data_IF_730666265004
#
_entry.id   IF_730666265004
#
_cell.length_a   1.000
_cell.length_b   1.000
_cell.length_c   1.000
_cell.angle_alpha   90.00
_cell.angle_beta   90.00
_cell.angle_gamma   90.00
#
_symmetry.space_group_name_H-M   'P 1'
#
loop_
_entity.id
_entity.type
_entity.pdbx_description
1 polymer ?
#
# COMPACT_ATOMS: atom_id res chain seq x y z
N UNK A 1 21.71 11.15 -3.61
CA UNK A 1 20.56 10.37 -3.45
C UNK A 1 19.69 11.63 -3.25
N UNK A 2 18.21 12.15 -3.81
CA UNK A 2 17.73 13.48 -2.93
C UNK A 2 16.14 12.79 -3.62
N UNK A 3 15.31 12.92 -2.09
CA UNK A 3 13.73 13.04 -2.30
C UNK A 3 13.08 13.90 -4.01
N UNK A 4 12.32 13.54 -4.26
CA UNK A 4 11.68 14.42 -4.96
C UNK A 4 10.90 15.19 -4.82
N UNK A 5 9.54 15.54 -3.38
CA UNK A 5 9.11 15.96 -2.72
C UNK A 5 9.76 16.58 -2.03
N UNK A 6 10.52 17.71 -1.95
CA UNK A 6 10.78 18.16 -0.98
C UNK A 6 10.65 20.01 -0.98
N UNK A 7 10.74 20.48 0.11
CA UNK A 7 10.23 21.54 0.68
C UNK A 7 11.26 22.77 0.43
N UNK A 8 11.11 24.03 -0.63
CA UNK A 8 11.72 24.96 -0.60
C UNK A 8 12.16 24.82 -2.15
N UNK A 9 12.70 23.79 -2.52
CA UNK A 9 13.68 23.14 -3.77
C UNK A 9 13.13 21.90 -3.84
N UNK A 10 13.14 21.42 -4.98
CA UNK A 10 12.43 19.93 -4.87
C UNK A 10 13.59 18.97 -5.94
N UNK A 11 13.48 17.91 -5.32
CA UNK A 11 14.56 16.88 -6.16
C UNK A 11 14.78 17.48 -7.66
N UNK A 12 14.01 17.86 -8.52
CA UNK A 12 14.90 17.84 -9.87
C UNK A 12 15.05 19.02 -10.21
N UNK A 13 14.80 20.31 -9.74
CA UNK A 13 15.91 21.68 -8.98
C UNK A 13 17.18 21.43 -8.81
N UNK A 14 17.44 20.63 -7.57
CA UNK A 14 18.71 20.37 -6.91
C UNK A 14 19.23 19.30 -8.04
N UNK A 15 18.50 17.89 -8.80
CA UNK A 15 19.19 17.24 -9.64
C UNK A 15 19.88 18.47 -10.99
N UNK A 16 19.23 19.24 -11.00
CA UNK A 16 19.70 20.11 -12.40
C UNK A 16 20.27 21.01 -11.85
N UNK A 17 20.55 21.80 -10.72
CA UNK A 17 21.62 22.61 -9.95
C UNK A 17 23.08 21.78 -9.96
N UNK A 18 22.98 20.35 -9.58
CA UNK A 18 24.40 19.66 -9.51
C UNK A 18 24.78 19.35 -10.96
N UNK A 19 23.72 18.89 -12.06
CA UNK A 19 24.36 18.79 -13.26
C UNK A 19 24.86 19.89 -13.77
N UNK A 20 24.37 21.26 -13.89
CA UNK A 20 24.40 22.13 -14.49
C UNK A 20 26.24 22.58 -14.23
N UNK A 21 26.08 22.30 -12.77
CA UNK A 21 27.57 22.62 -11.82
C UNK A 21 29.12 21.95 -12.47
N UNK A 22 29.83 22.67 -13.28
CA UNK A 22 31.23 21.99 -13.53
C UNK A 22 31.68 21.77 -12.73
N UNK A 23 31.65 21.39 -11.48
CA UNK A 23 32.90 20.75 -10.70
C UNK A 23 32.04 19.51 -10.24
N UNK A 24 30.59 19.38 -9.97
CA UNK A 24 29.36 18.60 -9.62
C UNK A 24 29.15 17.32 -10.42
N UNK A 25 28.92 17.77 -11.39
CA UNK A 25 28.14 17.37 -13.06
C UNK A 25 28.24 15.95 -13.52
N UNK A 26 29.49 15.50 -12.81
CA UNK A 26 29.73 13.90 -12.83
C UNK A 26 29.09 12.97 -11.81
N UNK A 27 29.08 13.98 -10.64
CA UNK A 27 28.23 12.87 -9.43
C UNK A 27 26.81 12.04 -10.17
N UNK A 28 27.12 10.61 -10.02
CA UNK A 28 25.26 10.47 -10.37
C UNK A 28 24.71 10.51 -9.28
N UNK A 29 23.01 10.95 -10.04
CA UNK A 29 22.43 11.05 -8.82
C UNK A 29 21.21 10.14 -9.35
N UNK A 30 20.45 9.69 -8.20
CA UNK A 30 19.57 8.92 -8.04
C UNK A 30 18.20 10.10 -7.10
N UNK A 31 16.78 10.08 -8.41
CA UNK A 31 15.67 10.57 -7.67
C UNK A 31 14.67 9.69 -6.78
N UNK A 32 14.40 10.10 -5.76
CA UNK A 32 13.45 8.68 -4.76
C UNK A 32 12.28 9.74 -5.22
N UNK A 33 11.26 8.88 -4.93
CA UNK A 33 10.01 9.28 -5.68
C UNK A 33 8.87 8.35 -4.79
N UNK A 34 7.54 9.04 -4.24
CA UNK A 34 6.68 7.98 -4.15
C UNK A 34 5.30 7.59 -5.15
N UNK A 35 6.16 8.63 -5.55
CA UNK A 35 4.95 8.50 -7.71
C UNK A 35 5.93 8.56 -8.61
N UNK A 36 5.68 7.59 -9.48
CA UNK A 36 6.26 7.93 -11.05
C UNK A 36 4.98 7.70 -11.56
N UNK A 37 5.07 9.15 -12.10
CA UNK A 37 4.58 9.88 -13.86
C UNK A 37 4.78 9.93 -15.14
N UNK A 38 4.24 9.59 -16.02
CA UNK A 38 4.81 10.00 -17.34
C UNK A 38 5.90 11.45 -17.11
N UNK A 39 5.16 12.63 -16.42
CA UNK A 39 5.72 14.08 -16.58
C UNK A 39 6.70 13.81 -15.06
N UNK A 40 7.01 13.30 -14.25
CA UNK A 40 7.83 13.13 -13.38
C UNK A 40 9.35 12.26 -14.07
N UNK A 41 8.77 11.26 -14.98
CA UNK A 41 10.01 10.80 -16.04
C UNK A 41 10.65 11.88 -16.92
N UNK A 42 9.48 12.95 -17.33
CA UNK A 42 10.14 13.16 -18.29
C UNK A 42 10.99 14.36 -17.54
N UNK A 43 10.75 14.89 -16.42
CA UNK A 43 11.51 15.88 -15.76
C UNK A 43 12.39 15.65 -15.24
N UNK A 44 12.86 14.66 -14.56
CA UNK A 44 14.15 13.40 -14.32
C UNK A 44 14.73 13.33 -15.41
N UNK A 45 14.38 12.97 -16.51
CA UNK A 45 15.27 13.31 -17.86
C UNK A 45 16.23 14.51 -18.16
N UNK A 46 14.89 15.21 -18.02
CA UNK A 46 15.23 16.62 -18.53
C UNK A 46 16.66 17.45 -17.49
N UNK A 47 16.05 17.12 -15.95
CA UNK A 47 17.56 17.28 -14.86
C UNK A 47 18.18 16.54 -14.89
N UNK A 48 18.55 15.80 -15.87
CA UNK A 48 19.75 14.75 -16.01
C UNK A 48 20.34 13.70 -14.93
N UNK A 49 18.51 13.33 -14.56
CA UNK A 49 18.98 12.44 -13.40
C UNK A 49 19.27 10.98 -13.97
N UNK A 50 20.33 9.96 -13.49
CA UNK A 50 20.78 8.89 -13.70
C UNK A 50 20.11 7.62 -13.19
N UNK A 51 18.94 7.20 -12.10
CA UNK A 51 18.57 6.17 -12.16
C UNK A 51 16.63 6.92 -11.31
N UNK A 52 16.47 6.33 -11.03
CA UNK A 52 14.64 6.92 -9.96
C UNK A 52 14.68 5.22 -9.06
N UNK A 53 14.26 5.71 -7.66
CA UNK A 53 14.04 4.66 -7.07
C UNK A 53 12.61 5.05 -6.26
N UNK A 54 11.51 4.35 -6.47
CA UNK A 54 10.08 4.34 -6.23
C UNK A 54 9.96 4.02 -4.37
N UNK A 55 9.29 4.37 -3.61
CA UNK A 55 8.93 4.62 -2.17
C UNK A 55 8.15 3.62 -2.66
N UNK A 56 8.01 2.78 -1.61
CA UNK A 56 9.06 2.36 -0.16
C UNK A 56 9.92 1.46 -0.84
N UNK A 57 10.77 0.88 -0.66
CA UNK A 57 11.94 0.52 -1.04
C UNK A 57 12.90 -0.20 -0.49
N UNK A 58 13.41 -1.61 -0.66
CA UNK A 58 14.41 -2.24 0.53
C UNK A 58 15.53 -1.77 -0.24
N UNK A 59 16.37 -2.12 1.13
CA UNK A 59 17.71 -1.62 1.20
C UNK A 59 18.78 -2.30 0.04
N UNK A 60 17.91 -3.55 -0.06
CA UNK A 60 19.26 -4.64 -1.53
C UNK A 60 18.94 -3.74 -2.68
N UNK A 61 17.74 -3.35 -2.92
CA UNK A 61 16.90 -3.00 -4.46
C UNK A 61 18.30 -1.75 -4.12
N UNK A 62 17.96 -0.73 -3.03
CA UNK A 62 18.81 0.31 -3.35
C UNK A 62 20.50 0.20 -3.48
N UNK A 63 20.79 -0.35 -2.81
CA UNK A 63 22.74 -1.02 -2.65
C UNK A 63 23.04 -1.44 -4.08
N UNK A 64 22.10 -2.36 -5.04
CA UNK A 64 22.39 -2.58 -6.27
C UNK A 64 22.06 -2.02 -7.01
N UNK A 65 21.68 -0.87 -7.24
CA UNK A 65 21.02 0.17 -7.86
C UNK A 65 22.56 2.06 -7.73
N UNK A 66 22.82 1.54 -6.52
CA UNK A 66 24.30 2.48 -6.00
C UNK A 66 25.09 2.10 -6.56
N UNK A 67 25.49 0.38 -6.35
CA UNK A 67 26.83 -0.19 -6.88
C UNK A 67 27.28 -0.07 -8.63
N UNK A 68 25.50 -0.47 -9.33
CA UNK A 68 25.52 -0.21 -11.07
C UNK A 68 26.47 1.22 -11.21
N UNK A 69 25.73 1.94 -10.55
CA UNK A 69 26.26 3.72 -10.99
C UNK A 69 27.45 3.81 -10.49
N UNK A 70 27.82 3.39 -9.39
CA UNK A 70 29.22 3.46 -8.80
C UNK A 70 30.47 2.32 -9.87
N UNK A 71 30.12 1.77 -10.58
CA UNK A 71 31.30 0.54 -11.44
C UNK A 71 30.49 1.03 -12.68
N UNK A 72 29.75 1.13 -13.30
CA UNK A 72 29.70 2.36 -14.47
C UNK A 72 29.35 3.66 -14.39
N UNK A 73 30.06 4.97 -14.25
CA UNK A 73 29.74 5.87 -13.59
C UNK A 73 29.24 6.62 -15.18
N UNK A 74 28.08 7.40 -14.80
CA UNK A 74 27.73 7.87 -16.37
C UNK A 74 28.31 9.23 -16.30
N UNK A 75 28.62 8.38 -17.82
CA UNK A 75 29.86 10.03 -18.68
C UNK A 75 28.66 11.46 -19.12
N UNK A 76 28.56 12.58 -18.48
CA UNK A 76 27.89 13.19 -18.60
C UNK A 76 28.14 14.07 -19.65
N UNK A 77 27.08 13.46 -20.91
CA UNK A 77 27.76 13.86 -22.44
C UNK A 77 26.66 15.64 -22.77
N UNK A 78 27.41 16.82 -22.26
CA UNK A 78 26.91 18.06 -21.99
C UNK A 78 27.12 18.62 -23.66
N UNK A 79 27.61 18.26 -24.76
CA UNK A 79 27.34 17.79 -26.49
C UNK A 79 26.23 16.82 -26.82
N UNK A 80 25.78 16.14 -25.81
CA UNK A 80 24.24 15.28 -26.01
C UNK A 80 23.36 16.42 -27.14
N UNK A 81 22.74 15.62 -28.44
CA UNK A 81 21.74 16.28 -29.06
C UNK A 81 20.32 16.50 -28.23
N UNK A 82 19.53 17.56 -28.73
CA UNK A 82 18.23 17.45 -27.71
C UNK A 82 17.43 16.41 -29.02
N UNK A 83 16.39 15.61 -28.29
CA UNK A 83 15.86 14.57 -28.71
C UNK A 83 14.05 15.06 -28.30
N UNK A 84 12.91 15.34 -29.38
CA UNK A 84 11.82 15.54 -29.49
C UNK A 84 11.53 14.23 -29.03
N UNK A 85 10.82 14.07 -27.73
CA UNK A 85 9.71 12.62 -27.45
C UNK A 85 8.20 13.23 -27.38
N UNK A 86 7.56 12.30 -27.89
CA UNK A 86 6.04 12.79 -27.62
C UNK A 86 5.53 11.55 -26.89
N UNK A 87 4.90 12.25 -26.20
CA UNK A 87 3.73 11.54 -25.38
C UNK A 87 3.19 12.04 -24.81
N UNK A 88 1.78 10.74 -24.83
CA UNK A 88 0.54 11.47 -24.37
C UNK A 88 -0.03 12.66 -25.48
N UNK A 89 0.54 13.25 -26.40
CA UNK A 89 0.30 13.94 -27.29
C UNK A 89 1.05 15.42 -26.69
N UNK A 90 1.68 15.22 -25.85
CA UNK A 90 2.58 16.54 -25.47
C UNK A 90 4.23 16.02 -25.85
N UNK A 91 4.61 17.20 -26.45
CA UNK A 91 5.98 17.19 -27.33
C UNK A 91 6.77 17.51 -26.03
N UNK A 92 8.04 17.05 -25.52
CA UNK A 92 9.42 16.92 -24.66
C UNK A 92 10.13 16.97 -25.31
N UNK A 93 11.38 18.34 -25.17
CA UNK A 93 12.59 18.04 -25.73
C UNK A 93 13.63 18.32 -24.54
N UNK A 94 14.40 17.13 -24.75
CA UNK A 94 15.07 16.67 -23.19
C UNK A 94 16.53 16.41 -24.13
N UNK A 95 17.63 17.14 -23.68
CA UNK A 95 19.05 17.07 -23.48
C UNK A 95 18.97 15.24 -22.84
N UNK A 96 19.42 14.47 -23.12
CA UNK A 96 19.86 13.09 -22.98
C UNK A 96 20.61 12.29 -24.14
N UNK A 97 21.47 11.46 -23.09
CA UNK A 97 22.30 10.58 -24.12
C UNK A 97 21.47 9.31 -23.52
N UNK A 98 21.12 8.38 -25.29
CA UNK A 98 21.08 6.90 -25.17
C UNK A 98 20.74 6.06 -24.10
N UNK A 99 22.16 6.32 -23.41
CA UNK A 99 22.51 4.96 -22.39
C UNK A 99 21.39 5.86 -20.79
N UNK A 100 21.59 7.09 -20.88
CA UNK A 100 20.64 7.82 -19.37
C UNK A 100 19.06 7.18 -19.88
N UNK A 101 18.38 7.56 -21.25
CA UNK A 101 17.19 6.97 -21.38
C UNK A 101 17.03 5.51 -21.30
N UNK A 102 18.07 4.73 -21.73
CA UNK A 102 17.11 3.55 -21.76
C UNK A 102 17.65 2.89 -20.25
N UNK A 103 19.06 3.24 -19.34
CA UNK A 103 18.78 3.22 -18.28
C UNK A 103 17.37 3.22 -17.17
N UNK A 104 16.75 5.15 -17.74
CA UNK A 104 15.43 5.30 -17.35
C UNK A 104 14.63 4.58 -17.66
N UNK A 105 14.46 4.32 -18.83
CA UNK A 105 12.82 3.09 -19.38
C UNK A 105 13.13 1.96 -18.45
N UNK A 106 14.47 1.38 -18.42
CA UNK A 106 14.65 -0.14 -17.59
C UNK A 106 13.80 0.32 -16.29
N UNK A 107 14.87 1.34 -15.74
CA UNK A 107 14.35 1.35 -14.26
C UNK A 107 12.53 1.55 -14.07
N UNK A 108 12.12 2.60 -14.72
CA UNK A 108 10.60 2.56 -14.51
C UNK A 108 10.14 1.50 -15.07
N UNK A 109 10.49 0.97 -15.65
CA UNK A 109 10.12 -0.58 -16.32
C UNK A 109 10.10 -1.82 -15.52
N UNK A 110 11.02 -1.98 -14.55
CA UNK A 110 11.28 -2.56 -13.18
C UNK A 110 10.14 -2.39 -12.18
N UNK A 111 10.57 -1.33 -12.02
CA UNK A 111 9.33 -0.66 -10.97
C UNK A 111 8.39 -0.88 -10.80
N UNK A 112 7.72 -0.74 -12.19
CA UNK A 112 6.25 -0.90 -12.73
C UNK A 112 5.59 -2.35 -12.65
N UNK A 113 7.00 -3.31 -13.06
CA UNK A 113 6.33 -4.87 -12.93
C UNK A 113 6.31 -5.40 -11.82
N UNK A 114 7.33 -4.93 -10.61
CA UNK A 114 7.74 -5.04 -9.49
C UNK A 114 6.37 -4.75 -8.44
N UNK A 115 5.25 -3.29 -8.63
CA UNK A 115 4.53 -2.97 -8.35
C UNK A 115 3.04 -4.00 -8.73
N UNK A 116 3.19 -3.85 -10.15
CA UNK A 116 2.22 -5.08 -11.03
C UNK A 116 1.86 -6.31 -10.21
N UNK A 117 3.53 -6.99 -9.72
CA UNK A 117 3.66 -8.06 -8.71
C UNK A 117 2.90 -8.21 -7.82
N UNK A 118 3.40 -6.86 -6.55
CA UNK A 118 2.61 -7.13 -5.29
C UNK A 118 1.23 -6.82 -5.48
N UNK A 119 0.44 -5.81 -6.56
CA UNK A 119 -0.83 -6.01 -6.44
C UNK A 119 -1.72 -7.17 -6.94
N UNK A 120 -0.89 -8.10 -7.79
CA UNK A 120 -1.12 -9.70 -8.08
C UNK A 120 -1.64 -10.06 -6.86
N UNK A 121 -0.80 -10.00 -5.73
CA UNK A 121 -0.29 -10.72 -4.51
C UNK A 121 -1.16 -10.18 -3.33
N UNK A 122 -1.65 -9.02 -3.38
CA UNK A 122 -2.48 -7.94 -2.84
C UNK A 122 -3.79 -8.72 -3.02
N UNK A 123 -4.48 -8.35 -4.27
CA UNK A 123 -5.36 -8.69 -4.54
C UNK A 123 -5.89 -10.51 -4.50
N UNK A 124 -5.09 -11.53 -4.60
CA UNK A 124 -5.09 -12.89 -3.97
C UNK A 124 -5.77 -12.74 -3.04
N UNK A 125 -4.86 -12.31 -2.01
CA UNK A 125 -5.03 -12.44 -0.70
C UNK A 125 -6.02 -11.88 0.09
N UNK A 126 -6.58 -10.70 -0.41
CA UNK A 126 -7.73 -9.95 -0.50
C UNK A 126 -8.77 -10.85 -0.12
N UNK A 127 -8.82 -11.50 -2.08
CA UNK A 127 -10.47 -12.57 -2.24
C UNK A 127 -9.96 -13.82 -1.08
N UNK A 128 -8.90 -14.35 -0.60
CA UNK A 128 -8.85 -15.03 0.33
C UNK A 128 -9.93 -14.80 1.64
N UNK A 129 -8.95 -13.59 1.86
CA UNK A 129 -9.61 -12.92 3.53
C UNK A 129 -11.11 -12.63 3.37
N UNK A 130 -11.45 -12.48 2.35
CA UNK A 130 -12.74 -12.51 1.76
C UNK A 130 -13.95 -13.23 2.22
N UNK A 131 -13.31 -14.28 1.54
CA UNK A 131 -13.85 -15.65 1.46
C UNK A 131 -13.98 -15.94 2.95
N UNK A 132 -12.99 -15.94 3.44
CA UNK A 132 -13.19 -16.53 5.06
C UNK A 132 -13.96 -15.46 5.67
N UNK A 133 -13.83 -14.60 5.39
CA UNK A 133 -14.99 -13.71 6.49
C UNK A 133 -16.31 -13.52 5.69
N UNK A 134 -16.81 -14.31 4.73
CA UNK A 134 -18.28 -14.92 4.28
C UNK A 134 -18.29 -15.89 4.83
N UNK A 135 -17.43 -16.85 5.12
CA UNK A 135 -17.71 -18.37 5.70
C UNK A 135 -18.22 -17.68 7.02
N UNK A 136 -17.10 -17.56 7.99
CA UNK A 136 -17.08 -17.17 9.23
C UNK A 136 -18.37 -15.68 9.59
N UNK A 137 -18.82 -15.56 8.89
CA UNK A 137 -20.29 -14.80 8.47
C UNK A 137 -21.13 -15.93 9.12
N UNK A 138 -21.43 -16.67 7.87
CA UNK A 138 -22.25 -17.35 7.34
C UNK A 138 -22.25 -18.22 8.88
N UNK A 139 -21.28 -18.84 9.49
CA UNK A 139 -21.11 -19.89 10.52
C UNK A 139 -21.99 -19.45 11.24
N UNK A 140 -21.54 -17.80 11.98
CA UNK A 140 -22.23 -16.74 13.17
C UNK A 140 -23.87 -16.63 13.01
N UNK A 141 -24.05 -16.24 11.74
CA UNK A 141 -25.83 -16.32 11.13
C UNK A 141 -26.23 -17.89 11.57
N UNK A 142 -25.71 -18.86 11.17
CA UNK A 142 -26.24 -20.22 11.30
C UNK A 142 -26.16 -20.67 13.38
N UNK A 143 -25.38 -20.03 13.81
CA UNK A 143 -25.23 -20.38 15.34
C UNK A 143 -26.27 -19.64 15.59
N UNK A 144 -26.64 -18.47 15.70
CA UNK A 144 -27.96 -17.47 16.20
C UNK A 144 -28.97 -18.04 15.95
N UNK A 145 -29.37 -18.54 14.76
CA UNK A 145 -30.59 -18.91 14.35
C UNK A 145 -30.70 -20.70 15.13
N UNK A 146 -29.20 -21.29 15.45
CA UNK A 146 -29.45 -22.21 16.07
C UNK A 146 -30.15 -22.12 17.65
N UNK A 147 -29.04 -21.34 18.31
CA UNK A 147 -29.21 -20.66 19.86
C UNK A 147 -31.13 -20.32 20.47
N UNK A 148 -30.89 -18.97 19.28
CA UNK A 148 -32.41 -18.07 19.18
C UNK A 148 -33.41 -18.67 18.41
N UNK A 149 -34.68 -18.46 19.22
CA UNK A 149 -36.26 -18.24 18.69
C UNK A 149 -35.90 -17.17 17.45
N UNK A 150 -36.42 -18.08 16.20
CA UNK A 150 -36.70 -17.15 14.68
C UNK A 150 -36.64 -15.82 14.46
N UNK A 151 -37.86 -15.17 15.76
CA UNK A 151 -37.89 -13.55 15.52
C UNK A 151 -36.81 -13.16 16.66
N UNK A 152 -36.07 -13.84 17.55
CA UNK A 152 -35.29 -13.32 18.31
C UNK A 152 -34.01 -13.22 17.67
N UNK A 153 -33.34 -13.85 17.03
CA UNK A 153 -32.55 -14.11 15.62
C UNK A 153 -32.41 -13.16 14.89
N UNK A 154 -33.85 -13.12 14.24
CA UNK A 154 -34.07 -11.95 13.23
C UNK A 154 -33.96 -10.71 13.73
N UNK A 155 -34.32 -10.39 14.66
CA UNK A 155 -34.12 -8.73 15.24
C UNK A 155 -32.44 -8.48 15.67
N UNK A 156 -31.90 -9.33 16.11
CA UNK A 156 -30.58 -9.69 16.62
C UNK A 156 -29.48 -9.57 15.29
N UNK A 157 -29.72 -10.33 14.29
CA UNK A 157 -29.12 -10.04 13.07
C UNK A 157 -29.28 -8.69 12.44
N UNK A 158 -31.35 -8.27 12.46
CA UNK A 158 -30.77 -6.98 11.85
C UNK A 158 -30.70 -5.62 12.35
N UNK A 159 -30.55 -5.92 13.90
CA UNK A 159 -30.58 -4.59 14.73
C UNK A 159 -29.54 -4.73 15.52
N UNK A 160 -28.65 -5.29 15.60
CA UNK A 160 -27.98 -5.42 17.06
C UNK A 160 -28.23 -5.21 18.19
N UNK A 161 -29.34 -5.86 18.70
CA UNK A 161 -30.49 -5.21 19.78
C UNK A 161 -31.72 -6.31 19.94
N UNK A 162 -32.16 -6.74 21.51
CA UNK A 162 -33.39 -7.41 21.44
C UNK A 162 -33.67 -6.79 22.64
N UNK A 163 -35.40 -6.11 22.52
CA UNK A 163 -36.24 -6.51 23.38
C UNK A 163 -36.47 -7.60 24.45
N UNK A 164 -36.65 -7.26 25.42
CA UNK A 164 -36.96 -9.03 26.20
C UNK A 164 -38.38 -9.01 25.98
N UNK A 165 -38.68 -10.33 26.16
CA UNK A 165 -40.06 -10.93 24.96
C UNK A 165 -40.30 -12.26 26.32
N UNK A 166 -41.58 -12.61 26.28
CA UNK A 166 -41.79 -13.53 27.00
C UNK A 166 -42.38 -14.95 26.22
N UNK A 167 -41.85 -16.04 26.13
CA UNK A 167 -42.23 -17.24 24.85
C UNK A 167 -42.64 -18.34 26.27
N UNK A 168 -43.89 -18.56 25.72
CA UNK A 168 -44.72 -19.65 26.55
C UNK A 168 -44.07 -20.82 26.45
N UNK A 169 -43.25 -21.45 25.51
CA UNK A 169 -42.45 -22.71 25.04
C UNK A 169 -41.38 -22.86 24.84
N UNK A 170 -40.67 -22.92 25.96
CA UNK A 170 -38.93 -22.56 25.97
C UNK A 170 -38.63 -23.34 27.15
N UNK A 171 -37.92 -24.51 26.69
CA UNK A 171 -37.17 -24.99 27.52
C UNK A 171 -35.64 -24.19 28.11
N UNK A 172 -35.05 -23.95 29.18
CA UNK A 172 -34.01 -23.94 29.23
C UNK A 172 -33.99 -24.60 29.97
N UNK A 173 -32.72 -25.24 28.71
CA UNK A 173 -31.32 -26.02 29.78
C UNK A 173 -30.20 -25.62 30.50
N UNK A 174 -30.24 -25.73 31.93
CA UNK A 174 -29.21 -24.95 32.64
C UNK A 174 -28.08 -26.34 33.04
N UNK A 175 -26.81 -26.41 32.34
CA UNK A 175 -25.71 -26.70 32.65
C UNK A 175 -25.24 -26.37 33.92
N UNK A 176 -25.14 -27.13 35.36
CA UNK A 176 -23.82 -26.22 36.69
C UNK A 176 -22.38 -26.22 35.91
N UNK A 177 -22.18 -24.76 35.98
CA UNK A 177 -21.43 -24.26 36.04
C UNK A 177 -20.66 -24.89 37.52
N UNK A 178 -19.78 -25.01 37.73
CA UNK A 178 -19.46 -25.89 39.13
C UNK A 178 -19.18 -24.58 40.42
N UNK A 179 -20.48 -24.52 40.58
CA UNK A 179 -19.97 -23.25 42.54
C UNK A 179 -21.39 -22.26 42.07
N UNK A 180 -21.83 -22.40 40.83
CA UNK A 180 -23.11 -21.32 40.06
C UNK A 180 -24.20 -21.26 41.16
N UNK A 181 -24.28 -22.28 42.25
CA UNK A 181 -25.44 -22.43 42.90
C UNK A 181 -25.36 -22.01 44.12
N UNK A 182 -24.22 -21.49 44.48
CA UNK A 182 -23.55 -20.68 45.61
C UNK A 182 -23.77 -19.45 45.98
N UNK A 183 -23.84 -18.71 44.61
CA UNK A 183 -23.90 -17.12 43.99
C UNK A 183 -25.18 -16.31 43.96
N UNK A 184 -26.25 -17.59 43.70
CA UNK A 184 -27.24 -16.96 43.34
C UNK A 184 -28.38 -16.21 44.09
N UNK A 185 -28.40 -16.93 45.73
CA UNK A 185 -29.20 -16.40 46.50
C UNK A 185 -28.69 -14.93 47.04
N UNK A 186 -28.26 -14.24 46.89
CA UNK A 186 -27.51 -13.20 47.18
C UNK A 186 -27.71 -11.85 45.70
N UNK A 187 -28.12 -12.42 44.68
CA UNK A 187 -27.64 -11.33 43.50
C UNK A 187 -29.16 -11.43 43.03
N UNK A 188 -29.71 -9.78 43.04
CA UNK A 188 -30.80 -9.37 42.30
C UNK A 188 -30.76 -10.68 40.70
N UNK A 189 -31.98 -11.03 40.28
CA UNK A 189 -32.15 -11.15 38.52
C UNK A 189 -31.53 -9.97 37.78
N UNK A 190 -31.54 -8.83 38.29
CA UNK A 190 -30.44 -7.34 37.08
C UNK A 190 -28.95 -7.52 37.42
N UNK A 191 -28.75 -7.81 38.86
CA UNK A 191 -27.35 -7.68 38.81
C UNK A 191 -26.62 -9.29 38.31
N UNK A 192 -27.35 -10.26 38.10
CA UNK A 192 -27.18 -11.55 37.71
C UNK A 192 -26.48 -11.59 36.28
N UNK A 193 -27.44 -10.42 35.51
CA UNK A 193 -27.36 -10.61 34.01
C UNK A 193 -26.14 -9.30 33.77
N UNK A 194 -25.45 -8.52 34.44
CA UNK A 194 -24.42 -7.49 34.31
C UNK A 194 -23.13 -8.10 34.65
N UNK A 195 -23.31 -9.10 35.37
CA UNK A 195 -21.85 -9.50 35.80
C UNK A 195 -21.18 -10.22 34.84
#
# INVERSE_FOLDING_TARGET
>A
LSDVDMPVMNGFELCRAVKEHDQLYKIPFILITSMVTTDHIMKGIEAGANNYLTKPYDDDTLFIKIEELLSNPPIPNREADYVDVVVEGKTYTIQADHTQLINLLISTYKNTLEQNNQLSKMQSGLNAANKELELTKKEHEELIHNIFPEKVAEHLLAYGTVNPERYEDSTVMFTDFSGFTKVVPDLSPEELIKS
#
